data_IF_369212566566
#
_entry.id   IF_369212566566
#
_cell.length_a   1.000
_cell.length_b   1.000
_cell.length_c   1.000
_cell.angle_alpha   90.00
_cell.angle_beta   90.00
_cell.angle_gamma   90.00
#
_symmetry.space_group_name_H-M   'P 1'
#
loop_
_entity.id
_entity.type
_entity.pdbx_description
1 polymer ?
#
# COMPACT_ATOMS: atom_id res chain seq x y z
N UNK A 1 -44.97 -24.11 23.51
CA UNK A 1 -45.12 -22.87 22.42
C UNK A 1 -44.09 -22.35 21.95
N UNK A 2 -44.03 -22.29 20.49
CA UNK A 2 -42.80 -21.43 20.03
C UNK A 2 -43.52 -20.52 19.55
N UNK A 3 -42.53 -19.33 20.89
CA UNK A 3 -42.59 -17.89 20.41
C UNK A 3 -41.71 -17.59 19.41
N UNK A 4 -42.36 -17.26 18.17
CA UNK A 4 -41.26 -16.98 16.86
C UNK A 4 -42.23 -15.42 17.34
N UNK A 5 -41.41 -14.48 17.49
CA UNK A 5 -41.91 -12.97 17.50
C UNK A 5 -41.99 -12.76 15.88
N UNK A 6 -42.77 -12.00 15.29
CA UNK A 6 -42.93 -11.95 14.02
C UNK A 6 -41.54 -11.00 13.41
N UNK A 7 -41.39 -11.38 12.51
CA UNK A 7 -39.96 -10.61 11.65
C UNK A 7 -40.58 -9.64 10.94
N UNK A 8 -40.62 -8.38 11.38
CA UNK A 8 -40.97 -6.70 10.60
C UNK A 8 -39.59 -6.78 9.45
N UNK A 9 -40.78 -6.68 8.13
CA UNK A 9 -39.80 -6.72 7.17
C UNK A 9 -39.42 -5.07 7.05
N UNK A 10 -37.80 -4.80 7.47
CA UNK A 10 -37.34 -3.35 7.40
C UNK A 10 -35.96 -3.49 6.30
N UNK A 11 -36.39 -2.55 5.17
CA UNK A 11 -35.43 -2.93 3.77
C UNK A 11 -34.23 -1.49 4.45
N UNK A 12 -33.20 -1.54 3.73
CA UNK A 12 -32.29 -1.08 3.79
C UNK A 12 -32.74 0.71 3.90
N UNK A 13 -33.43 1.09 2.87
CA UNK A 13 -34.04 2.38 2.92
C UNK A 13 -34.87 2.94 4.43
N UNK A 14 -35.97 2.28 4.73
CA UNK A 14 -36.27 2.16 5.78
C UNK A 14 -35.03 2.76 7.04
N UNK A 15 -34.20 2.23 7.38
CA UNK A 15 -33.11 2.82 8.41
C UNK A 15 -32.72 4.10 8.59
N UNK A 16 -32.67 4.14 9.70
CA UNK A 16 -32.15 5.71 9.84
C UNK A 16 -30.94 5.59 9.31
N UNK A 17 -30.04 7.25 8.86
CA UNK A 17 -28.96 7.09 7.89
C UNK A 17 -27.92 6.58 8.96
N UNK A 18 -27.67 7.09 10.18
CA UNK A 18 -27.00 6.20 10.86
C UNK A 18 -26.80 4.99 11.17
N UNK A 19 -27.53 4.19 11.02
CA UNK A 19 -27.93 2.55 10.83
C UNK A 19 -27.89 2.73 9.56
N UNK A 20 -27.65 2.84 8.52
CA UNK A 20 -27.07 2.70 6.86
C UNK A 20 -25.28 2.25 7.09
N UNK A 21 -24.91 1.58 6.50
CA UNK A 21 -23.52 0.91 6.82
C UNK A 21 -22.78 1.61 5.64
N UNK A 22 -23.31 2.29 5.13
CA UNK A 22 -22.01 3.32 4.29
C UNK A 22 -22.54 4.79 4.21
N UNK A 23 -23.31 5.15 4.96
CA UNK A 23 -23.97 6.61 5.42
C UNK A 23 -23.04 7.09 6.42
N UNK A 24 -22.51 5.68 7.45
CA UNK A 24 -22.10 5.75 8.56
C UNK A 24 -20.79 5.68 9.08
N UNK A 25 -20.09 4.64 7.88
CA UNK A 25 -18.89 4.59 7.49
C UNK A 25 -18.13 6.25 7.01
N UNK A 26 -19.12 6.93 5.97
CA UNK A 26 -18.58 8.67 5.52
C UNK A 26 -18.65 8.90 6.33
N UNK A 27 -19.53 9.50 7.49
CA UNK A 27 -19.22 10.04 8.59
C UNK A 27 -18.55 9.65 9.89
N UNK A 28 -18.23 8.66 10.05
CA UNK A 28 -18.05 8.31 11.42
C UNK A 28 -16.36 7.33 11.21
N UNK A 29 -16.10 6.86 9.52
CA UNK A 29 -14.86 6.54 9.15
C UNK A 29 -15.00 4.82 9.02
N UNK A 30 -14.66 4.07 8.48
CA UNK A 30 -14.83 2.41 8.26
C UNK A 30 -14.90 1.56 9.65
N UNK A 31 -14.31 2.05 10.56
CA UNK A 31 -13.94 1.29 12.24
C UNK A 31 -14.85 1.61 13.16
N UNK A 32 -16.31 2.45 12.43
CA UNK A 32 -17.46 2.39 13.21
C UNK A 32 -18.10 1.30 13.23
N UNK A 33 -18.10 0.49 12.12
CA UNK A 33 -19.01 -0.37 11.71
C UNK A 33 -18.52 -1.42 12.16
N UNK A 34 -19.20 -2.35 13.10
CA UNK A 34 -19.44 -4.33 12.96
C UNK A 34 -19.31 -5.05 11.76
N UNK A 35 -19.04 -6.05 12.42
CA UNK A 35 -18.57 -7.05 11.19
C UNK A 35 -19.52 -7.55 10.38
N UNK A 36 -21.05 -7.44 10.97
CA UNK A 36 -21.89 -7.73 10.22
C UNK A 36 -22.02 -6.15 9.43
N UNK A 37 -22.01 -5.05 9.73
CA UNK A 37 -22.22 -3.42 8.39
C UNK A 37 -21.30 -3.80 7.80
N UNK A 38 -19.60 -4.50 7.96
CA UNK A 38 -18.87 -4.71 6.85
C UNK A 38 -18.63 -5.82 6.23
N UNK A 39 -19.76 -7.04 6.56
CA UNK A 39 -20.33 -7.89 5.32
C UNK A 39 -21.29 -7.65 4.55
N UNK A 40 -22.78 -6.56 5.19
CA UNK A 40 -23.37 -5.97 4.66
C UNK A 40 -22.87 -5.04 3.31
N UNK A 41 -21.86 -4.41 3.57
CA UNK A 41 -20.98 -3.63 2.65
C UNK A 41 -20.58 -4.20 1.57
N UNK A 42 -19.74 -5.66 1.80
CA UNK A 42 -19.63 -6.59 0.47
C UNK A 42 -20.75 -6.76 -0.12
N UNK A 43 -21.71 -7.50 0.56
CA UNK A 43 -22.93 -7.81 -0.22
C UNK A 43 -23.96 -7.05 -1.14
N UNK A 44 -23.50 -5.62 -0.50
CA UNK A 44 -24.35 -4.46 -1.29
C UNK A 44 -26.00 -4.72 -0.93
N UNK A 45 -26.83 -5.64 -1.27
CA UNK A 45 -27.94 -5.24 -1.14
C UNK A 45 -28.97 -6.70 -0.56
N UNK A 46 -30.41 -6.37 0.04
CA UNK A 46 -30.54 -7.49 0.74
C UNK A 46 -31.43 -8.36 -0.14
N UNK A 47 -32.28 -9.31 0.65
CA UNK A 47 -33.32 -9.89 -0.12
C UNK A 47 -34.66 -9.19 0.23
N UNK A 48 -36.03 -9.57 -1.08
CA UNK A 48 -37.16 -8.77 -0.27
C UNK A 48 -37.47 -9.23 1.33
N UNK A 49 -38.03 -8.51 2.13
CA UNK A 49 -38.17 -8.31 3.51
C UNK A 49 -36.83 -8.55 4.48
N UNK A 50 -35.93 -8.69 3.92
CA UNK A 50 -34.29 -9.43 4.91
C UNK A 50 -33.40 -7.96 4.66
N UNK A 51 -33.10 -6.84 5.27
CA UNK A 51 -31.87 -5.88 5.20
C UNK A 51 -30.88 -6.95 5.24
N UNK A 52 -29.56 -6.65 4.10
CA UNK A 52 -28.58 -7.24 4.13
C UNK A 52 -27.15 -6.97 5.18
N UNK A 53 -27.94 -5.97 6.13
CA UNK A 53 -27.41 -5.97 7.46
C UNK A 53 -28.20 -7.25 8.50
N UNK A 54 -29.25 -7.75 8.46
CA UNK A 54 -29.98 -8.90 9.10
C UNK A 54 -29.40 -10.43 8.32
N UNK A 55 -28.90 -10.19 7.63
CA UNK A 55 -28.73 -11.32 6.20
C UNK A 55 -27.54 -11.26 6.89
N UNK A 56 -26.25 -10.53 7.44
CA UNK A 56 -24.89 -10.22 7.81
C UNK A 56 -25.11 -11.15 8.75
N UNK A 57 -26.01 -10.57 9.82
CA UNK A 57 -26.09 -10.96 11.09
C UNK A 57 -26.09 -12.18 11.03
N UNK A 58 -27.01 -12.60 10.56
CA UNK A 58 -27.57 -13.80 10.79
C UNK A 58 -26.15 -14.69 11.08
N UNK A 59 -25.91 -14.78 9.39
CA UNK A 59 -24.68 -15.69 8.86
C UNK A 59 -23.49 -15.37 9.85
N UNK A 60 -22.94 -14.34 10.74
CA UNK A 60 -22.03 -14.23 11.42
C UNK A 60 -22.59 -15.03 12.68
N UNK A 61 -24.16 -15.11 13.44
CA UNK A 61 -24.44 -15.55 14.14
C UNK A 61 -24.42 -17.04 13.89
N UNK A 62 -24.33 -17.78 12.97
CA UNK A 62 -23.88 -19.07 12.61
C UNK A 62 -22.50 -19.52 12.82
N UNK A 63 -21.92 -18.08 12.49
CA UNK A 63 -20.17 -18.36 12.49
C UNK A 63 -19.82 -18.17 14.13
N UNK A 64 -20.39 -18.27 14.64
CA UNK A 64 -19.75 -17.69 16.68
C UNK A 64 -19.58 -16.63 16.62
N UNK A 65 -20.25 -15.23 15.57
CA UNK A 65 -19.85 -14.28 16.00
C UNK A 65 -18.25 -14.02 15.55
N UNK A 66 -17.99 -14.59 14.59
CA UNK A 66 -16.22 -14.87 14.08
C UNK A 66 -16.47 -14.88 12.95
N UNK A 67 -15.12 -13.49 12.58
CA UNK A 67 -15.07 -13.57 10.88
C UNK A 67 -14.01 -14.30 10.32
N UNK A 68 -13.43 -15.24 11.11
CA UNK A 68 -12.19 -16.27 10.90
C UNK A 68 -13.14 -17.37 10.67
N UNK A 69 -14.12 -17.54 11.20
CA UNK A 69 -14.82 -18.63 11.16
C UNK A 69 -15.89 -18.91 9.43
N UNK A 70 -16.52 -17.76 9.39
CA UNK A 70 -16.98 -17.07 8.00
C UNK A 70 -15.88 -17.17 7.03
N UNK A 71 -14.66 -16.49 7.03
CA UNK A 71 -13.34 -16.60 6.18
C UNK A 71 -13.36 -18.33 5.90
N UNK A 72 -13.16 -19.07 6.42
CA UNK A 72 -13.18 -21.09 6.13
C UNK A 72 -14.33 -21.40 5.44
N UNK A 73 -15.45 -21.00 5.41
CA UNK A 73 -16.58 -21.38 4.71
C UNK A 73 -16.36 -21.62 3.37
N UNK A 74 -16.33 -22.39 2.58
CA UNK A 74 -16.51 -22.66 1.26
C UNK A 74 -17.44 -21.57 0.48
N UNK A 75 -17.46 -21.15 -1.02
CA UNK A 75 -18.09 -20.37 -1.57
C UNK A 75 -19.35 -21.34 -1.81
N UNK A 76 -19.29 -22.37 -2.14
CA UNK A 76 -20.39 -23.65 -2.03
C UNK A 76 -21.30 -23.76 -0.85
N UNK A 77 -20.66 -23.70 -0.11
CA UNK A 77 -20.73 -24.08 1.46
C UNK A 77 -21.52 -22.81 1.72
N UNK A 78 -21.36 -21.37 1.44
CA UNK A 78 -21.89 -20.20 1.39
C UNK A 78 -23.16 -20.21 0.60
N UNK A 79 -22.94 -20.21 -0.60
CA UNK A 79 -24.33 -20.69 -1.37
C UNK A 79 -25.76 -21.58 -0.90
N UNK A 80 -25.02 -22.63 -0.58
CA UNK A 80 -26.06 -23.88 -0.05
C UNK A 80 -26.68 -22.83 0.97
N UNK A 81 -25.95 -22.90 2.11
CA UNK A 81 -26.68 -22.35 3.50
C UNK A 81 -27.46 -21.23 3.85
N UNK A 82 -27.08 -20.42 3.17
CA UNK A 82 -27.71 -18.98 3.13
C UNK A 82 -28.11 -18.95 2.16
N UNK A 83 -29.54 -18.22 2.13
CA UNK A 83 -30.41 -17.72 0.81
C UNK A 83 -30.18 -16.15 1.19
N UNK A 84 -29.95 -15.85 -0.26
CA UNK A 84 -29.40 -14.35 -0.76
C UNK A 84 -28.32 -14.40 -1.09
N UNK A 85 -27.48 -15.86 -0.89
CA UNK A 85 -25.94 -15.37 -1.12
C UNK A 85 -25.95 -16.27 -2.47
N UNK A 86 -26.15 -15.41 -3.20
CA UNK A 86 -25.60 -16.14 -4.87
C UNK A 86 -24.00 -16.08 -5.21
N UNK A 87 -23.85 -16.28 -6.52
CA UNK A 87 -22.18 -16.73 -7.02
C UNK A 87 -21.78 -15.05 -6.67
N UNK A 88 -22.37 -13.79 -6.96
CA UNK A 88 -21.46 -12.82 -6.98
C UNK A 88 -21.33 -12.00 -5.89
N UNK A 89 -22.53 -12.66 -4.33
CA UNK A 89 -21.67 -12.24 -3.57
C UNK A 89 -20.89 -13.28 -2.39
N UNK A 90 -20.74 -14.85 -2.83
CA UNK A 90 -19.91 -15.20 -2.90
C UNK A 90 -18.43 -15.37 -2.73
N UNK A 91 -18.41 -14.92 -4.41
CA UNK A 91 -17.04 -14.11 -4.61
C UNK A 91 -16.78 -13.36 -4.46
N UNK A 92 -17.09 -12.40 -4.04
CA UNK A 92 -17.12 -10.99 -3.30
C UNK A 92 -16.72 -10.93 -1.73
N UNK A 93 -17.65 -11.87 -1.46
CA UNK A 93 -16.37 -11.97 0.02
C UNK A 93 -15.46 -12.84 -0.07
N UNK A 94 -15.25 -13.92 -0.01
CA UNK A 94 -14.08 -14.89 -0.57
C UNK A 94 -13.03 -13.59 -1.29
N UNK A 95 -12.86 -13.18 -2.38
CA UNK A 95 -12.06 -12.10 -2.52
C UNK A 95 -11.41 -11.07 -1.73
N UNK A 96 -12.49 -10.50 -0.70
CA UNK A 96 -12.13 -10.39 0.68
C UNK A 96 -11.36 -10.21 1.54
N UNK A 97 -11.84 -11.45 1.93
CA UNK A 97 -10.78 -12.57 3.04
C UNK A 97 -9.26 -12.85 2.24
N UNK A 98 -9.33 -13.08 0.69
CA UNK A 98 -8.54 -13.45 0.09
C UNK A 98 -7.26 -12.32 0.25
N UNK A 99 -7.62 -10.62 -0.21
CA UNK A 99 -6.92 -9.59 -0.03
C UNK A 99 -6.52 -9.45 1.03
N UNK A 100 -7.50 -9.67 2.41
CA UNK A 100 -6.79 -9.67 4.10
C UNK A 100 -6.25 -10.45 4.25
N UNK A 101 -6.22 -11.76 3.91
CA UNK A 101 -4.82 -12.69 3.76
C UNK A 101 -3.58 -12.38 3.11
N UNK A 102 -3.57 -12.05 1.98
CA UNK A 102 -2.50 -11.34 1.15
C UNK A 102 -1.76 -9.88 1.89
N UNK A 103 -2.45 -8.78 2.13
CA UNK A 103 -2.05 -8.34 2.83
C UNK A 103 -1.41 -8.43 4.42
N UNK A 104 -1.62 -9.50 5.22
CA UNK A 104 -1.22 -9.87 6.58
C UNK A 104 -0.02 -10.81 6.07
N UNK A 105 0.09 -11.83 5.12
CA UNK A 105 1.22 -12.72 4.82
C UNK A 105 2.11 -11.34 4.44
N UNK A 106 1.77 -10.51 3.49
CA UNK A 106 3.05 -9.29 3.09
C UNK A 106 3.91 -8.57 4.13
N UNK A 107 2.90 -8.20 5.32
CA UNK A 107 3.23 -7.92 6.54
C UNK A 107 4.01 -8.51 7.06
N UNK A 108 3.76 -9.77 7.39
CA UNK A 108 4.05 -10.71 7.84
C UNK A 108 5.91 -11.35 7.12
N UNK A 109 5.82 -11.41 6.18
CA UNK A 109 6.41 -12.25 5.09
C UNK A 109 7.95 -11.41 4.79
N UNK A 110 7.90 -10.11 4.50
CA UNK A 110 9.38 -8.97 4.32
C UNK A 110 9.26 -7.81 5.41
N UNK A 111 10.10 -8.01 6.36
CA UNK A 111 11.00 -7.14 7.04
C UNK A 111 11.00 -5.79 5.96
N UNK A 112 10.37 -4.82 5.79
CA UNK A 112 11.19 -3.77 4.82
C UNK A 112 13.03 -3.51 5.12
N UNK A 113 13.40 -4.12 3.70
CA UNK A 113 14.96 -4.21 3.44
C UNK A 113 15.71 -3.05 4.88
N UNK A 114 16.19 -3.35 5.51
CA UNK A 114 17.13 -2.36 6.33
C UNK A 114 18.61 -1.68 5.63
N UNK A 115 18.72 -0.52 5.47
CA UNK A 115 20.24 0.31 4.82
C UNK A 115 21.19 0.27 5.66
N UNK A 116 21.99 -0.18 5.89
CA UNK A 116 23.09 0.03 6.90
C UNK A 116 24.58 0.54 5.94
N UNK A 117 24.24 0.34 4.91
CA UNK A 117 25.97 0.94 4.36
C UNK A 117 25.33 1.60 2.40
N UNK A 118 26.09 2.14 1.61
CA UNK A 118 25.97 2.12 0.41
C UNK A 118 25.54 0.62 -0.49
N UNK A 119 26.41 -0.62 0.24
CA UNK A 119 26.21 -1.71 -0.68
C UNK A 119 24.96 -2.39 -0.34
N UNK A 120 24.20 -2.66 0.27
CA UNK A 120 22.61 -2.48 0.91
C UNK A 120 21.57 -1.48 -0.04
N UNK A 121 22.36 -0.75 -0.52
CA UNK A 121 21.26 0.22 -1.58
C UNK A 121 21.70 -0.24 -3.13
N UNK A 122 23.12 -0.35 -3.00
CA UNK A 122 23.63 -1.39 -4.78
C UNK A 122 22.70 -2.65 -4.78
N UNK A 123 22.61 -3.59 -3.59
CA UNK A 123 22.56 -4.79 -4.10
C UNK A 123 20.67 -4.40 -4.27
N UNK A 124 19.88 -3.44 -3.50
CA UNK A 124 18.52 -3.42 -3.58
C UNK A 124 18.25 -2.62 -5.27
N UNK A 125 19.34 -2.34 -6.06
CA UNK A 125 18.85 -1.32 -6.89
C UNK A 125 19.67 -1.21 -8.22
N UNK A 126 20.67 -2.14 -8.04
CA UNK A 126 21.74 -2.79 -9.14
C UNK A 126 20.91 -3.56 -9.95
N UNK A 127 20.08 -4.78 -9.76
CA UNK A 127 19.22 -5.45 -10.35
C UNK A 127 18.04 -4.97 -11.01
N UNK A 128 18.02 -3.83 -11.10
CA UNK A 128 16.51 -2.82 -11.39
C UNK A 128 17.34 -2.34 -13.02
N UNK A 129 18.44 -1.67 -12.66
CA UNK A 129 18.99 -0.11 -13.57
C UNK A 129 20.27 -0.42 -13.66
N UNK A 130 21.48 -1.65 -13.86
CA UNK A 130 22.68 -2.04 -13.93
C UNK A 130 22.98 -1.90 -15.60
N UNK A 131 21.69 -2.63 -16.00
CA UNK A 131 21.37 -3.07 -17.41
C UNK A 131 20.62 -2.20 -18.59
N UNK A 132 19.98 -1.16 -18.03
CA UNK A 132 19.11 0.08 -18.74
C UNK A 132 20.35 0.85 -19.50
N UNK A 133 19.87 0.60 -20.84
CA UNK A 133 20.33 1.72 -21.76
C UNK A 133 20.53 2.97 -21.73
N UNK A 134 19.53 3.21 -20.93
CA UNK A 134 19.01 4.47 -20.75
C UNK A 134 19.05 5.54 -19.17
N UNK A 135 19.07 6.42 -18.56
CA UNK A 135 19.55 6.90 -17.25
C UNK A 135 17.97 7.05 -16.41
N UNK A 136 17.77 6.38 -15.41
CA UNK A 136 16.78 6.92 -14.62
C UNK A 136 17.39 7.13 -13.09
N UNK A 137 16.32 8.02 -12.84
CA UNK A 137 16.87 8.69 -11.35
C UNK A 137 15.83 7.85 -10.79
N UNK A 138 15.67 7.34 -9.63
CA UNK A 138 15.15 7.05 -8.61
C UNK A 138 15.07 7.99 -7.25
N UNK A 139 14.43 7.61 -6.00
CA UNK A 139 14.51 8.24 -4.35
C UNK A 139 13.98 6.54 -3.78
N UNK A 140 14.98 6.35 -2.60
CA UNK A 140 14.38 5.43 -2.07
C UNK A 140 14.36 6.42 -0.46
N UNK A 141 12.60 5.75 0.39
CA UNK A 141 12.24 6.70 1.39
C UNK A 141 12.64 5.58 2.19
N UNK A 142 12.88 6.33 3.23
CA UNK A 142 13.75 5.51 4.57
C UNK A 142 12.39 6.03 5.81
N UNK A 143 12.23 4.86 6.67
CA UNK A 143 11.78 5.05 7.64
C UNK A 143 12.96 5.69 8.85
N UNK A 144 12.86 6.11 9.96
CA UNK A 144 13.46 6.43 10.90
C UNK A 144 14.48 5.62 11.22
N UNK A 145 14.62 3.95 11.21
CA UNK A 145 15.70 3.14 11.49
C UNK A 145 16.10 2.67 9.92
N UNK A 146 16.23 3.62 9.27
CA UNK A 146 16.53 3.05 7.68
C UNK A 146 15.92 2.23 7.23
N UNK A 147 14.99 1.94 7.49
CA UNK A 147 14.11 0.89 6.34
C UNK A 147 13.26 1.26 5.28
N UNK A 148 13.67 0.44 4.35
CA UNK A 148 13.02 1.09 2.75
C UNK A 148 11.55 1.20 2.89
N UNK A 149 11.09 2.35 2.90
CA UNK A 149 9.27 1.94 2.81
C UNK A 149 9.18 1.50 1.41
N UNK A 150 9.48 2.66 0.70
CA UNK A 150 9.38 2.88 -0.45
C UNK A 150 10.32 3.24 -1.56
N UNK A 151 10.27 3.18 -2.83
CA UNK A 151 11.41 3.27 -3.82
C UNK A 151 10.43 3.74 -5.15
N UNK A 152 10.99 4.62 -5.83
CA UNK A 152 10.36 5.50 -7.03
C UNK A 152 11.23 5.79 -7.89
N UNK A 153 11.22 5.90 -9.14
CA UNK A 153 11.41 6.06 -10.00
C UNK A 153 10.95 7.67 -10.43
N UNK A 154 11.71 8.86 -10.48
CA UNK A 154 11.23 10.40 -10.43
C UNK A 154 11.41 10.64 -11.78
N UNK A 155 12.66 10.35 -12.39
CA UNK A 155 12.69 10.36 -13.84
C UNK A 155 13.40 9.46 -14.81
N UNK A 156 12.90 9.40 -15.94
CA UNK A 156 13.63 8.51 -16.46
C UNK A 156 13.78 9.20 -18.11
N UNK A 157 15.31 9.54 -18.39
CA UNK A 157 15.66 9.73 -19.51
C UNK A 157 15.81 9.31 -21.03
N UNK A 158 16.83 10.41 -21.94
CA UNK A 158 17.19 9.31 -22.92
C UNK A 158 18.50 9.59 -22.56
N UNK A 159 19.50 9.49 -23.77
CA UNK A 159 20.64 9.66 -24.29
C UNK A 159 21.80 10.75 -23.47
N UNK A 160 21.24 12.23 -23.05
CA UNK A 160 21.40 13.06 -22.60
C UNK A 160 20.42 13.38 -21.32
N UNK A 161 21.53 13.14 -20.20
CA UNK A 161 21.26 13.57 -18.77
C UNK A 161 19.27 13.38 -18.69
N UNK A 162 18.92 12.95 -17.64
CA UNK A 162 17.86 13.20 -16.69
C UNK A 162 17.11 14.39 -15.98
N UNK A 163 16.29 15.01 -16.38
CA UNK A 163 16.02 16.17 -15.50
C UNK A 163 14.67 15.80 -15.04
N UNK A 164 15.67 15.80 -13.53
CA UNK A 164 14.93 15.71 -12.20
C UNK A 164 13.84 16.84 -11.64
N UNK A 165 12.73 16.90 -11.67
CA UNK A 165 12.05 17.98 -11.00
C UNK A 165 12.17 17.80 -9.30
N UNK A 166 12.97 18.24 -8.53
CA UNK A 166 13.29 18.32 -7.23
C UNK A 166 12.05 18.51 -6.19
N UNK A 167 10.81 19.75 -7.04
CA UNK A 167 9.69 19.77 -6.23
C UNK A 167 8.36 18.11 -6.00
N UNK A 168 9.08 17.70 -7.53
CA UNK A 168 8.03 16.87 -7.70
C UNK A 168 8.37 15.29 -6.53
N UNK A 169 9.83 15.65 -6.15
CA UNK A 169 10.58 14.61 -5.88
C UNK A 169 10.36 14.37 -4.45
N UNK A 170 10.89 16.12 -4.04
CA UNK A 170 9.92 16.09 -2.11
C UNK A 170 8.88 16.56 -1.86
N UNK A 171 7.82 16.29 -2.92
CA UNK A 171 6.32 16.14 -2.51
C UNK A 171 6.39 14.35 -2.42
N UNK A 172 7.22 13.36 -3.09
CA UNK A 172 6.63 12.54 -3.05
C UNK A 172 7.29 11.84 -1.44
N UNK A 173 8.68 12.30 -0.50
CA UNK A 173 9.34 12.84 0.33
C UNK A 173 8.07 12.81 1.52
N UNK A 174 7.11 13.68 1.23
CA UNK A 174 6.56 14.25 2.45
C UNK A 174 5.23 13.28 2.08
N UNK A 175 4.66 12.94 1.12
CA UNK A 175 3.77 11.94 1.15
C UNK A 175 3.85 11.03 1.67
N UNK A 176 4.73 10.35 1.61
CA UNK A 176 5.12 8.96 2.02
C UNK A 176 5.72 8.92 3.40
N UNK A 177 5.14 10.38 4.23
CA UNK A 177 6.27 10.44 5.34
C UNK A 177 7.44 10.14 6.08
N UNK A 178 8.53 10.29 5.14
CA UNK A 178 9.82 10.13 4.86
C UNK A 178 10.67 10.62 6.25
N UNK A 179 11.33 9.63 7.02
CA UNK A 179 12.01 10.47 7.72
C UNK A 179 13.79 10.50 7.22
N UNK A 180 14.23 10.04 5.98
CA UNK A 180 15.51 10.01 5.57
C UNK A 180 14.97 9.52 4.07
N UNK A 181 15.85 10.18 2.80
CA UNK A 181 15.92 9.68 1.57
C UNK A 181 17.43 9.21 1.07
N UNK A 182 17.60 8.24 0.00
CA UNK A 182 18.77 8.44 -0.76
C UNK A 182 17.95 8.03 -2.06
N UNK A 183 19.27 9.39 -2.65
CA UNK A 183 19.08 9.19 -3.92
C UNK A 183 20.25 8.39 -4.91
N UNK A 184 19.13 8.05 -6.36
CA UNK A 184 20.19 6.79 -6.65
C UNK A 184 19.73 6.85 -8.38
N UNK A 185 20.76 6.75 -9.01
CA UNK A 185 20.78 7.22 -10.56
C UNK A 185 21.54 5.86 -10.96
N UNK A 186 21.52 5.60 -12.53
CA UNK A 186 22.68 4.50 -13.50
C UNK A 186 23.32 5.55 -14.14
N UNK A 187 24.48 5.00 -14.43
CA UNK A 187 25.46 5.61 -16.10
C UNK A 187 25.72 4.63 -17.03
N UNK A 188 24.27 4.12 -17.77
CA UNK A 188 24.72 3.25 -18.83
C UNK A 188 25.91 3.03 -19.59
N UNK A 189 26.42 4.45 -19.39
CA UNK A 189 28.39 4.44 -20.02
C UNK A 189 28.92 3.01 -19.25
N UNK A 190 28.64 3.08 -18.16
CA UNK A 190 29.35 1.95 -17.33
C UNK A 190 30.52 2.65 -16.25
N UNK A 191 30.51 4.21 -16.76
CA UNK A 191 31.45 5.10 -15.79
C UNK A 191 30.38 5.43 -14.41
N UNK A 192 31.20 4.87 -13.28
CA UNK A 192 30.36 5.42 -11.43
C UNK A 192 30.54 7.09 -11.55
N UNK A 193 31.88 7.35 -11.99
CA UNK A 193 32.06 8.99 -11.22
C UNK A 193 31.04 9.95 -11.95
N UNK A 194 30.42 10.78 -10.68
CA UNK A 194 29.66 11.80 -10.99
C UNK A 194 29.74 12.95 -12.24
N UNK A 195 28.78 13.33 -12.90
CA UNK A 195 29.35 14.94 -13.36
C UNK A 195 29.13 15.87 -12.72
N UNK A 196 29.53 17.11 -13.02
CA UNK A 196 29.03 18.28 -12.24
C UNK A 196 27.62 18.29 -12.50
N UNK A 197 26.85 18.42 -13.41
CA UNK A 197 25.17 18.41 -12.66
C UNK A 197 24.87 17.41 -11.75
N UNK A 198 25.16 16.56 -11.32
CA UNK A 198 25.02 15.32 -11.03
C UNK A 198 25.00 15.80 -9.39
N UNK A 199 26.87 16.70 -9.18
CA UNK A 199 26.76 17.42 -8.35
C UNK A 199 25.92 18.28 -7.49
N UNK A 200 25.33 18.50 -8.59
CA UNK A 200 24.52 19.88 -8.50
C UNK A 200 23.25 20.18 -8.16
N UNK A 201 21.95 18.83 -8.78
CA UNK A 201 21.77 18.24 -8.46
C UNK A 201 21.32 17.87 -6.96
N UNK A 202 22.49 16.90 -6.70
CA UNK A 202 22.46 16.09 -5.27
C UNK A 202 22.46 17.34 -3.93
N UNK A 203 23.24 18.33 -4.47
CA UNK A 203 23.26 19.77 -3.43
C UNK A 203 21.95 20.48 -3.51
N UNK A 204 21.22 20.31 -4.44
CA UNK A 204 19.89 20.91 -4.79
C UNK A 204 18.63 20.41 -3.66
N UNK A 205 18.67 19.31 -4.13
CA UNK A 205 17.98 18.36 -3.22
C UNK A 205 18.38 18.04 -1.92
N UNK A 206 19.49 17.76 -1.53
CA UNK A 206 19.99 18.24 0.02
C UNK A 206 19.51 19.23 0.48
N UNK A 207 19.76 20.17 0.26
CA UNK A 207 19.00 21.98 0.80
C UNK A 207 17.86 21.67 0.98
N UNK A 208 17.08 21.29 -0.21
CA UNK A 208 15.14 21.37 -0.21
C UNK A 208 14.86 20.32 0.92
N UNK A 209 15.54 19.21 1.24
CA UNK A 209 14.77 18.09 2.03
C UNK A 209 15.47 18.86 3.25
N UNK A 210 16.46 19.40 3.50
CA UNK A 210 16.49 20.01 4.93
C UNK A 210 15.61 20.89 5.74
N UNK A 211 15.10 21.36 4.36
CA UNK A 211 14.12 22.66 5.19
C UNK A 211 12.91 21.56 6.06
N UNK A 212 12.80 21.06 4.89
CA UNK A 212 11.37 19.86 5.22
C UNK A 212 12.05 18.74 6.52
N UNK A 213 12.80 18.78 7.20
CA UNK A 213 13.45 17.96 7.99
C UNK A 213 13.59 16.48 7.57
N UNK A 214 13.72 16.18 6.19
CA UNK A 214 14.19 15.18 5.62
C UNK A 214 15.66 15.06 5.79
N UNK A 215 15.98 13.94 5.82
CA UNK A 215 17.52 13.43 5.74
C UNK A 215 17.97 13.16 3.95
N UNK A 216 19.27 13.81 3.26
CA UNK A 216 19.32 13.00 2.38
C UNK A 216 20.74 12.08 2.79
N UNK A 217 20.74 10.78 2.83
CA UNK A 217 21.67 10.19 3.27
C UNK A 217 22.53 9.59 2.48
N UNK A 218 22.10 9.19 1.38
CA UNK A 218 23.38 9.13 -0.19
C UNK A 218 22.69 9.61 -1.07
N UNK A 219 23.69 9.99 -1.92
CA UNK A 219 23.52 9.67 -3.47
C UNK A 219 24.30 8.68 -4.21
N UNK A 220 23.72 7.49 -4.80
CA UNK A 220 24.19 6.62 -5.26
C UNK A 220 24.71 6.39 -6.50
N UNK A 221 25.35 6.20 -7.48
CA UNK A 221 25.63 6.02 -8.64
C UNK A 221 25.82 4.50 -9.33
N UNK A 222 24.99 3.96 -9.99
CA UNK A 222 25.16 2.52 -10.73
C UNK A 222 25.53 2.74 -11.82
N UNK A 223 26.56 1.82 -11.85
CA UNK A 223 27.46 1.43 -12.91
C UNK A 223 27.93 0.21 -13.31
N UNK A 224 27.02 -0.36 -13.74
CA UNK A 224 26.67 -1.95 -14.52
C UNK A 224 27.27 -2.59 -12.79
N UNK A 225 28.46 -3.25 -13.29
CA UNK A 225 29.00 -4.19 -11.64
C UNK A 225 29.76 -3.02 -10.61
N UNK A 226 29.99 -1.67 -11.12
CA UNK A 226 30.34 -0.85 -9.77
C UNK A 226 29.66 -0.08 -9.96
N UNK A 227 29.87 0.91 -8.71
CA UNK A 227 28.66 1.93 -8.06
C UNK A 227 29.51 3.06 -7.16
N UNK A 228 29.10 4.52 -6.95
CA UNK A 228 29.97 5.44 -6.65
C UNK A 228 28.62 5.85 -5.23
N UNK A 229 29.32 6.03 -4.05
CA UNK A 229 28.75 6.65 -3.32
C UNK A 229 29.11 8.09 -2.88
N UNK A 230 28.21 8.92 -2.40
CA UNK A 230 29.00 10.17 -2.28
C UNK A 230 29.14 10.55 -0.74
N UNK A 231 28.07 9.70 -0.35
CA UNK A 231 28.50 9.92 1.21
C UNK A 231 30.17 8.79 1.70
N UNK A 232 29.93 7.82 1.11
CA UNK A 232 31.41 6.99 1.00
C UNK A 232 32.50 7.95 1.11
N UNK A 233 31.94 8.46 -0.30
CA UNK A 233 33.29 9.39 -0.69
C UNK A 233 33.08 10.84 0.00
N UNK A 234 32.27 11.07 1.60
CA UNK A 234 32.27 12.25 2.28
C UNK A 234 32.15 13.78 1.50
N UNK A 235 31.18 13.22 0.17
CA UNK A 235 30.77 14.71 -0.20
C UNK A 235 29.10 15.12 -0.44
N UNK A 236 28.41 14.12 0.66
CA UNK A 236 27.10 14.62 0.88
C UNK A 236 27.38 15.79 1.92
#
# INVERSE_FOLDING_TARGET
>A
MNDQTPFVPTRIHDLNDDDKPREKALANGIRSLSDAELVALIFGGGLPGMSVVDMARGILHDCDQRVDNLARMSMQEMMSKYKGVGPAKAVCLAAAFELGRRNREQMAGAAEPLIRSSEDVKDIMQPLMAHLDYEEFWVMMLSRSNRVKFKRCISQGGTAATVVDVKLLLKRALDCLAEGIILVHNHPSGNPLPSGEDDRLTQRIKVGADYLGIKVLDHVIIARNEFYSYNDQGRL
#
